data_IF_257931780073
#
_entry.id   IF_257931780073
#
_cell.length_a   1.000
_cell.length_b   1.000
_cell.length_c   1.000
_cell.angle_alpha   90.00
_cell.angle_beta   90.00
_cell.angle_gamma   90.00
#
_symmetry.space_group_name_H-M   'P 1'
#
loop_
_entity.id
_entity.type
_entity.pdbx_description
1 polymer ?
#
# COMPACT_ATOMS: atom_id res chain seq x y z
N UNK A 1 -3.83 22.57 -2.08
CA UNK A 1 -3.63 21.60 -0.68
C UNK A 1 -2.66 21.67 0.01
N UNK A 2 -2.66 21.30 0.78
CA UNK A 2 -1.75 21.04 2.31
C UNK A 2 -2.00 20.15 3.03
N UNK A 3 -1.35 18.73 3.22
CA UNK A 3 -1.44 17.71 3.62
C UNK A 3 -0.54 17.80 5.07
N UNK A 4 -1.34 17.55 6.12
CA UNK A 4 -0.51 17.40 7.56
C UNK A 4 0.46 16.16 7.57
N UNK A 5 1.28 17.27 7.92
CA UNK A 5 2.60 15.61 7.74
C UNK A 5 2.40 14.40 8.75
N UNK A 6 2.64 13.54 8.02
CA UNK A 6 2.61 12.32 8.26
C UNK A 6 3.37 11.74 9.69
N UNK A 7 3.14 11.79 11.22
CA UNK A 7 3.44 11.69 12.21
C UNK A 7 4.07 10.52 12.75
N UNK A 8 3.60 8.91 12.52
CA UNK A 8 4.21 8.03 12.65
C UNK A 8 5.54 7.49 11.63
N UNK A 9 5.30 8.27 10.53
CA UNK A 9 6.54 7.72 9.40
C UNK A 9 7.38 9.05 9.54
N UNK A 10 7.43 9.83 10.38
CA UNK A 10 8.19 10.59 11.32
C UNK A 10 9.23 10.46 11.88
N UNK A 11 8.43 9.72 12.98
CA UNK A 11 8.65 8.75 13.92
C UNK A 11 10.03 7.61 13.55
N UNK A 12 9.27 6.82 12.98
CA UNK A 12 9.42 5.78 12.59
C UNK A 12 10.69 5.84 11.74
N UNK A 13 11.13 6.76 10.59
CA UNK A 13 12.18 7.27 9.89
C UNK A 13 13.53 7.58 11.15
N UNK A 14 13.60 8.13 12.34
CA UNK A 14 14.32 8.44 13.27
C UNK A 14 14.19 7.29 14.48
N UNK A 15 13.57 6.03 14.25
CA UNK A 15 13.96 5.40 15.58
C UNK A 15 14.45 3.88 14.62
N UNK A 16 13.30 3.70 13.79
CA UNK A 16 13.12 1.93 13.21
C UNK A 16 14.67 1.36 13.02
N UNK A 17 15.68 2.12 12.50
CA UNK A 17 17.03 1.52 11.89
C UNK A 17 17.91 1.47 13.65
N UNK A 18 17.16 2.51 14.53
CA UNK A 18 18.51 2.36 15.70
C UNK A 18 18.11 1.41 16.88
N UNK A 19 17.20 0.99 16.94
CA UNK A 19 15.88 -0.02 17.94
C UNK A 19 16.99 -1.43 17.75
N UNK A 20 16.90 -2.10 18.93
CA UNK A 20 17.32 -3.53 19.00
C UNK A 20 15.94 -4.21 18.40
N UNK A 21 14.52 -4.22 18.42
CA UNK A 21 13.88 -4.77 18.78
C UNK A 21 12.49 -4.21 17.88
N UNK A 22 12.50 -3.90 17.38
CA UNK A 22 11.25 -3.35 16.37
C UNK A 22 10.11 -3.84 16.58
N UNK A 23 9.02 -3.37 17.55
CA UNK A 23 7.69 -3.83 17.75
C UNK A 23 6.96 -2.94 17.11
N UNK A 24 7.19 -1.89 16.68
CA UNK A 24 6.23 -1.04 15.83
C UNK A 24 5.88 -1.06 14.60
N UNK A 25 6.51 -1.63 14.11
CA UNK A 25 6.76 -2.53 12.68
C UNK A 25 5.56 -3.59 12.53
N UNK A 26 4.50 -2.80 11.67
CA UNK A 26 3.19 -3.70 11.10
C UNK A 26 4.01 -4.79 9.88
N UNK A 27 4.68 -4.52 9.06
CA UNK A 27 5.15 -5.04 8.13
C UNK A 27 5.03 -6.52 7.84
N UNK A 28 5.27 -7.08 7.31
CA UNK A 28 5.88 -8.73 7.07
C UNK A 28 7.39 -8.40 6.80
N UNK A 29 8.25 -9.61 7.62
CA UNK A 29 9.66 -9.83 7.06
C UNK A 29 10.18 -10.09 5.65
N UNK A 30 10.57 -9.15 4.94
CA UNK A 30 10.69 -8.88 3.54
C UNK A 30 11.75 -10.02 3.16
N UNK A 31 11.28 -10.57 1.99
CA UNK A 31 12.47 -11.90 1.22
C UNK A 31 13.47 -10.64 0.22
N UNK A 32 14.43 -11.71 0.50
CA UNK A 32 15.62 -10.99 0.03
C UNK A 32 15.59 -11.87 -1.59
N UNK A 33 15.75 -11.40 -2.56
CA UNK A 33 16.27 -11.55 -4.04
C UNK A 33 16.37 -13.14 -4.26
N UNK A 34 17.03 -13.89 -3.09
CA UNK A 34 17.61 -15.26 -3.21
C UNK A 34 16.26 -15.93 -2.48
N UNK A 35 15.82 -15.62 -1.62
CA UNK A 35 14.33 -16.02 -1.29
C UNK A 35 13.05 -16.05 -2.02
N UNK A 36 13.15 -15.28 -2.72
CA UNK A 36 12.02 -15.15 -4.04
C UNK A 36 12.45 -15.92 -5.04
N UNK A 37 13.84 -15.87 -5.75
CA UNK A 37 14.34 -17.44 -6.36
C UNK A 37 14.22 -18.50 -5.33
N UNK A 38 14.19 -18.93 -4.39
CA UNK A 38 13.77 -20.20 -3.80
C UNK A 38 12.43 -20.69 -3.78
N UNK A 39 11.69 -19.70 -4.50
CA UNK A 39 10.04 -19.89 -4.43
C UNK A 39 10.19 -20.91 -5.98
N UNK A 40 11.08 -20.26 -6.69
CA UNK A 40 11.63 -20.95 -8.22
C UNK A 40 11.51 -22.53 -8.29
N UNK A 41 11.46 -23.54 -9.34
CA UNK A 41 12.10 -24.89 -9.10
C UNK A 41 13.25 -24.68 -9.33
N UNK A 42 14.43 -25.26 -8.54
CA UNK A 42 15.49 -25.35 -8.68
C UNK A 42 16.30 -25.80 -10.61
N UNK A 43 15.91 -26.34 -10.74
CA UNK A 43 15.88 -26.60 -12.66
C UNK A 43 15.79 -25.22 -13.15
N UNK A 44 14.62 -24.75 -12.88
CA UNK A 44 14.41 -23.28 -13.70
C UNK A 44 15.10 -21.93 -12.49
N UNK A 45 15.73 -22.13 -11.48
CA UNK A 45 16.30 -21.01 -11.29
C UNK A 45 17.08 -19.84 -11.94
N UNK A 46 18.34 -20.60 -12.43
CA UNK A 46 19.11 -19.90 -12.98
C UNK A 46 18.53 -19.58 -14.55
N UNK A 47 17.82 -19.72 -15.19
CA UNK A 47 16.92 -18.84 -15.82
C UNK A 47 16.61 -17.80 -15.30
N UNK A 48 15.48 -17.91 -14.50
CA UNK A 48 14.87 -16.86 -13.81
C UNK A 48 16.14 -16.35 -13.01
N UNK A 49 17.24 -16.22 -12.89
CA UNK A 49 18.24 -15.20 -12.13
C UNK A 49 18.30 -14.63 -13.61
N UNK A 50 18.61 -14.93 -14.72
CA UNK A 50 19.54 -14.21 -16.07
C UNK A 50 18.26 -13.62 -17.05
N UNK A 51 17.08 -14.47 -16.49
CA UNK A 51 15.96 -12.98 -16.58
C UNK A 51 15.35 -11.51 -15.95
N UNK A 52 15.73 -11.72 -14.92
CA UNK A 52 15.96 -10.75 -13.62
C UNK A 52 16.64 -9.62 -14.16
N UNK A 53 18.30 -11.04 -14.01
CA UNK A 53 19.28 -10.19 -14.93
C UNK A 53 19.11 -8.57 -16.31
N UNK A 54 18.54 -9.58 -16.77
CA UNK A 54 18.36 -9.16 -18.48
C UNK A 54 17.13 -7.77 -18.65
N UNK A 55 16.28 -8.02 -17.50
CA UNK A 55 15.20 -6.81 -17.62
C UNK A 55 15.55 -5.78 -18.17
N UNK A 56 15.35 -4.72 -18.93
CA UNK A 56 15.48 -3.60 -19.50
C UNK A 56 15.07 -2.71 -18.42
N UNK A 57 15.80 -1.68 -18.07
CA UNK A 57 15.02 -0.39 -16.84
C UNK A 57 14.96 0.60 -17.55
N UNK A 58 13.85 -0.06 -18.37
CA UNK A 58 13.27 1.21 -19.18
C UNK A 58 11.39 1.55 -18.54
N UNK A 59 11.13 2.16 -19.48
CA UNK A 59 9.39 2.38 -19.54
C UNK A 59 8.68 1.38 -19.48
N UNK A 60 7.64 1.27 -19.22
CA UNK A 60 7.16 -0.03 -18.98
C UNK A 60 5.45 0.40 -19.20
N UNK A 61 4.25 -0.51 -19.37
CA UNK A 61 3.23 0.07 -19.44
C UNK A 61 2.38 0.85 -18.08
N UNK A 62 1.79 1.67 -18.67
CA UNK A 62 1.29 2.75 -17.39
C UNK A 62 0.71 2.85 -16.43
N UNK A 63 0.13 1.38 -16.56
CA UNK A 63 -1.19 0.84 -15.39
C UNK A 63 -0.36 -0.16 -14.89
N UNK A 64 1.15 -0.39 -15.44
CA UNK A 64 1.50 -1.97 -14.94
C UNK A 64 1.38 -3.07 -16.22
N UNK A 65 2.73 -3.71 -15.99
CA UNK A 65 2.92 -4.56 -17.26
C UNK A 65 1.33 -5.62 -17.37
N UNK A 66 1.23 -6.07 -18.30
CA UNK A 66 -0.30 -7.21 -18.36
C UNK A 66 0.38 -8.05 -17.93
N UNK A 67 1.33 -8.91 -17.76
CA UNK A 67 1.54 -10.24 -16.86
C UNK A 67 1.74 -9.57 -15.42
N UNK A 68 1.78 -8.75 -14.55
CA UNK A 68 1.47 -8.50 -13.65
C UNK A 68 0.39 -8.25 -13.27
N UNK A 69 -0.29 -7.51 -14.04
CA UNK A 69 -1.78 -7.25 -14.16
C UNK A 69 -2.57 -8.59 -13.95
N UNK A 70 -2.53 -9.09 -14.55
CA UNK A 70 -2.87 -10.73 -14.68
C UNK A 70 -3.06 -11.60 -13.65
N UNK A 71 -1.70 -11.92 -13.40
CA UNK A 71 -1.56 -12.15 -12.28
C UNK A 71 -1.68 -11.64 -10.57
N UNK A 72 -2.65 -10.28 -10.80
CA UNK A 72 -3.28 -9.78 -9.49
C UNK A 72 -4.55 -10.33 -9.85
N UNK A 73 -4.86 -9.99 -11.13
CA UNK A 73 -6.38 -10.15 -11.30
C UNK A 73 -6.74 -11.68 -10.81
N UNK A 74 -5.94 -12.54 -10.98
CA UNK A 74 -6.10 -14.03 -10.88
C UNK A 74 -6.26 -14.26 -9.32
N UNK A 75 -6.01 -13.17 -8.54
CA UNK A 75 -6.24 -13.20 -7.01
C UNK A 75 -7.42 -12.77 -6.81
N UNK A 76 -8.40 -12.54 -7.23
CA UNK A 76 -9.60 -11.56 -6.74
C UNK A 76 -10.57 -12.36 -8.06
N UNK A 77 -11.63 -12.60 -7.35
CA UNK A 77 -13.15 -13.30 -7.88
C UNK A 77 -13.51 -11.70 -9.02
N UNK A 78 -14.02 -12.15 -10.03
CA UNK A 78 -14.79 -11.50 -11.62
C UNK A 78 -14.01 -10.19 -11.22
N UNK A 79 -12.17 -10.20 -11.53
CA UNK A 79 -11.63 -8.87 -12.12
C UNK A 79 -10.99 -9.84 -13.56
N UNK A 80 -10.77 -8.76 -14.03
CA UNK A 80 -9.60 -8.63 -15.15
C UNK A 80 -8.58 -7.89 -14.98
N UNK A 81 -7.52 -7.90 -15.86
CA UNK A 81 -6.24 -7.24 -15.41
C UNK A 81 -6.65 -5.31 -16.04
N UNK A 82 -7.72 -5.24 -16.84
CA UNK A 82 -8.09 -4.06 -16.97
C UNK A 82 -8.83 -3.38 -15.71
N UNK A 83 -8.87 -3.97 -14.84
CA UNK A 83 -9.82 -3.34 -12.82
C UNK A 83 -7.93 -3.43 -12.50
N UNK A 84 -7.05 -3.67 -12.82
CA UNK A 84 -5.98 -3.58 -11.72
C UNK A 84 -5.00 -2.49 -12.50
N UNK A 85 -5.00 -1.26 -11.54
CA UNK A 85 -3.56 -0.10 -11.80
C UNK A 85 -2.88 -0.51 -10.40
N UNK A 86 -0.82 -0.67 -11.15
CA UNK A 86 -0.37 -1.10 -10.27
C UNK A 86 0.15 0.37 -9.57
N UNK A 87 0.63 0.73 -8.52
CA UNK A 87 0.89 1.71 -7.98
C UNK A 87 2.32 1.47 -7.36
N UNK A 88 2.94 2.14 -6.73
CA UNK A 88 4.48 2.49 -5.93
C UNK A 88 4.03 2.72 -4.92
N UNK A 89 3.24 1.54 -4.24
CA UNK A 89 2.88 1.32 -2.82
C UNK A 89 1.63 1.53 -2.24
N UNK A 90 0.81 1.35 -0.91
CA UNK A 90 -0.39 1.82 -0.84
C UNK A 90 -0.89 3.12 -0.97
N UNK A 91 -0.01 3.44 -0.40
CA UNK A 91 0.04 5.13 -0.78
C UNK A 91 -0.36 6.01 -1.43
N UNK A 92 0.59 5.80 -2.72
CA UNK A 92 0.27 6.51 -3.63
C UNK A 92 -1.47 6.18 -4.38
N UNK A 93 -1.76 4.46 -4.27
CA UNK A 93 -3.16 3.91 -4.50
C UNK A 93 -3.95 4.96 -3.55
N UNK A 94 -4.02 5.24 -2.52
CA UNK A 94 -5.29 5.98 -1.37
C UNK A 94 -4.86 7.34 -1.97
N UNK A 95 -3.67 7.93 -2.57
CA UNK A 95 -3.84 9.58 -3.09
C UNK A 95 -4.37 9.68 -4.25
N UNK A 96 -4.27 8.55 -5.34
CA UNK A 96 -4.64 8.17 -6.60
C UNK A 96 -6.58 8.26 -6.71
N UNK A 97 -7.01 7.12 -5.43
CA UNK A 97 -8.14 7.39 -5.17
C UNK A 97 -8.93 8.55 -4.84
N UNK A 98 -8.51 8.82 -3.77
CA UNK A 98 -9.24 10.00 -3.15
C UNK A 98 -8.91 11.61 -4.09
N UNK A 99 -8.29 11.74 -4.88
CA UNK A 99 -8.05 12.71 -5.53
C UNK A 99 -9.10 12.53 -6.55
N UNK A 100 -9.59 11.31 -7.44
CA UNK A 100 -10.52 11.08 -8.30
C UNK A 100 -11.50 10.63 -7.64
N UNK A 101 -11.90 10.30 -6.53
CA UNK A 101 -13.23 10.31 -5.83
C UNK A 101 -13.60 11.33 -4.95
N UNK A 102 -13.35 12.22 -4.59
CA UNK A 102 -13.42 13.22 -3.70
C UNK A 102 -13.70 14.64 -3.86
N UNK A 103 -13.91 15.40 -3.49
CA UNK A 103 -14.52 17.01 -3.81
C UNK A 103 -14.24 17.46 -3.02
N UNK A 104 -14.05 18.92 -2.63
CA UNK A 104 -13.92 19.83 -1.29
C UNK A 104 -15.99 19.72 -0.78
N UNK A 105 -16.02 19.72 0.18
CA UNK A 105 -17.43 19.64 1.05
C UNK A 105 -17.57 18.22 1.11
N UNK A 106 -17.20 17.28 0.55
CA UNK A 106 -17.32 15.87 0.68
C UNK A 106 -17.68 15.30 1.84
N UNK A 107 -18.55 14.29 2.40
CA UNK A 107 -18.34 13.87 3.81
C UNK A 107 -17.55 12.45 3.39
N UNK A 108 -16.64 12.17 4.35
CA UNK A 108 -15.70 10.63 4.58
C UNK A 108 -16.01 10.32 6.00
N UNK A 109 -16.13 8.96 6.11
CA UNK A 109 -16.21 8.09 7.25
C UNK A 109 -15.15 7.50 7.35
N UNK A 110 -13.70 7.83 8.25
CA UNK A 110 -12.36 7.00 8.15
C UNK A 110 -12.34 6.33 9.90
N UNK A 111 -11.78 4.80 9.93
CA UNK A 111 -11.13 4.29 10.66
C UNK A 111 -10.59 4.91 11.64
N UNK A 112 -10.61 5.01 13.26
CA UNK A 112 -9.41 5.36 13.77
C UNK A 112 -8.99 4.86 14.86
N UNK A 113 -8.33 4.20 15.74
CA UNK A 113 -7.05 4.41 14.84
C UNK A 113 -6.71 3.78 13.46
N UNK A 114 -6.02 4.87 13.03
CA UNK A 114 -5.71 3.95 11.44
C UNK A 114 -4.48 4.84 11.05
N UNK A 115 -4.05 3.96 9.76
CA UNK A 115 -3.24 4.76 8.90
C UNK A 115 -3.55 6.00 8.37
N UNK A 116 -2.96 7.43 8.69
CA UNK A 116 -3.07 9.07 8.89
C UNK A 116 -3.60 9.60 7.42
N UNK A 117 -3.16 8.76 6.39
CA UNK A 117 -3.28 9.12 5.01
C UNK A 117 -5.06 9.27 4.54
N UNK A 118 -5.71 8.31 5.37
CA UNK A 118 -6.95 7.75 4.97
C UNK A 118 -8.08 8.76 6.00
N UNK A 119 -7.86 9.81 6.53
CA UNK A 119 -7.96 11.19 6.93
C UNK A 119 -7.54 12.16 6.76
N UNK A 120 -6.40 12.39 6.77
CA UNK A 120 -5.14 13.47 6.12
C UNK A 120 -5.46 14.20 4.83
N UNK A 121 -5.51 12.92 3.82
CA UNK A 121 -5.92 13.45 2.35
C UNK A 121 -6.86 13.81 2.12
N UNK A 122 -7.94 13.59 2.38
CA UNK A 122 -9.09 13.76 2.74
C UNK A 122 -9.81 15.34 2.79
N UNK A 123 -8.98 15.12 4.34
CA UNK A 123 -9.39 17.02 5.34
C UNK A 123 -8.39 17.95 3.79
N UNK A 124 -7.00 17.61 3.27
CA UNK A 124 -6.62 18.65 2.53
C UNK A 124 -6.76 18.88 1.39
N UNK A 125 -7.99 17.84 1.25
CA UNK A 125 -8.86 17.79 -0.73
C UNK A 125 -9.83 19.19 0.06
N UNK A 126 -10.39 19.17 0.96
CA UNK A 126 -11.18 20.07 1.98
C UNK A 126 -12.82 19.21 2.39
N UNK A 127 -12.60 17.72 2.11
CA UNK A 127 -13.45 17.14 3.09
C UNK A 127 -13.62 17.21 4.28
N UNK A 128 -15.19 16.80 4.71
CA UNK A 128 -15.41 16.80 6.63
C UNK A 128 -14.82 15.23 6.43
N UNK A 129 -14.46 15.61 7.58
CA UNK A 129 -13.72 13.65 7.67
C UNK A 129 -14.36 13.38 9.38
N UNK A 130 -15.43 12.66 9.35
CA UNK A 130 -15.71 12.11 10.58
C UNK A 130 -14.52 10.54 11.04
N UNK A 131 -14.35 10.41 11.92
CA UNK A 131 -13.45 9.44 12.74
C UNK A 131 -14.16 8.34 13.18
N UNK A 132 -14.51 7.08 12.58
CA UNK A 132 -15.05 5.91 13.58
C UNK A 132 -14.02 5.34 14.18
N UNK A 133 -14.21 5.93 15.45
CA UNK A 133 -13.61 5.16 16.63
C UNK A 133 -13.53 3.64 17.17
N UNK A 134 -12.54 2.92 16.78
CA UNK A 134 -12.98 2.01 17.68
C UNK A 134 -12.03 1.85 19.22
N UNK A 135 -12.80 1.12 20.38
CA UNK A 135 -12.12 1.45 21.83
C UNK A 135 -12.08 0.37 22.43
N UNK A 136 -11.42 0.76 23.42
CA UNK A 136 -10.98 -0.78 24.25
C UNK A 136 -12.91 -1.26 24.75
N UNK A 137 -13.14 -0.09 25.16
CA UNK A 137 -14.49 -0.76 26.11
C UNK A 137 -15.52 -1.44 25.24
N UNK A 138 -15.43 -1.02 23.87
CA UNK A 138 -16.00 -2.17 23.19
C UNK A 138 -15.30 -3.30 22.47
N UNK A 139 -14.42 -3.70 22.81
CA UNK A 139 -13.48 -4.42 22.79
C UNK A 139 -12.90 -4.42 21.57
N UNK A 140 -12.68 -3.42 20.81
CA UNK A 140 -11.70 -2.74 19.55
C UNK A 140 -12.57 -3.20 18.30
N UNK A 141 -14.14 -3.46 18.74
CA UNK A 141 -14.78 -3.35 17.39
C UNK A 141 -15.50 -2.14 17.25
N UNK A 142 -16.12 -1.89 15.86
CA UNK A 142 -16.57 -0.83 15.18
C UNK A 142 -18.15 -0.83 16.10
N UNK A 143 -18.70 0.01 16.16
CA UNK A 143 -20.16 0.15 16.60
C UNK A 143 -20.75 1.01 14.96
N UNK A 144 -21.82 -0.33 14.88
CA UNK A 144 -22.73 0.17 14.13
C UNK A 144 -23.98 0.58 14.24
#
# INVERSE_FOLDING_TARGET
MKIEPFALERWLTRHELHVRYDIAESGILPLTVNDLLGLVPPEERADALDRLLSLPLGYNEAAGTHALRSALAATYAHCDPDNILVTTGAIEANFLLFNVLLDAGDHVIAPYPAYQQLYSVPRAIGCDVSQWRIRPENGFRYDV
#
